data_IF_998339139650
#
_entry.id   IF_998339139650
#
_cell.length_a   1.000
_cell.length_b   1.000
_cell.length_c   1.000
_cell.angle_alpha   90.00
_cell.angle_beta   90.00
_cell.angle_gamma   90.00
#
_symmetry.space_group_name_H-M   'P 1'
#
loop_
_entity.id
_entity.type
_entity.pdbx_description
1 polymer ?
#
# COMPACT_ATOMS: atom_id res chain seq x y z
N UNK A 1 -23.90 -78.88 10.20
CA UNK A 1 -23.50 -80.55 11.06
C UNK A 1 -22.07 -80.86 9.95
N UNK A 2 -21.00 -80.85 11.06
CA UNK A 2 -19.53 -81.50 10.32
C UNK A 2 -18.81 -79.98 10.31
N UNK A 3 -17.83 -79.68 11.31
CA UNK A 3 -16.47 -79.78 11.19
C UNK A 3 -15.86 -81.06 10.68
N UNK A 4 -14.34 -80.85 10.25
CA UNK A 4 -13.01 -81.44 10.11
C UNK A 4 -12.25 -80.92 8.61
N UNK A 5 -11.24 -79.78 9.07
CA UNK A 5 -9.89 -80.65 9.67
C UNK A 5 -8.99 -80.97 8.58
N UNK A 6 -7.91 -80.02 8.51
CA UNK A 6 -6.43 -80.57 8.71
C UNK A 6 -6.06 -81.11 7.44
N UNK A 7 -4.37 -80.70 6.91
CA UNK A 7 -3.09 -80.94 6.68
C UNK A 7 -2.25 -79.88 6.65
N UNK A 8 -1.45 -80.08 7.15
CA UNK A 8 0.18 -78.74 7.60
C UNK A 8 1.06 -79.43 6.47
N UNK A 9 2.10 -78.97 6.25
CA UNK A 9 3.64 -78.96 6.68
C UNK A 9 4.12 -78.66 5.04
N UNK A 10 5.80 -78.35 4.77
CA UNK A 10 5.70 -76.89 4.41
C UNK A 10 6.87 -76.97 3.39
N UNK A 11 8.29 -75.84 3.46
CA UNK A 11 9.53 -75.46 2.84
C UNK A 11 9.28 -75.33 1.52
N UNK A 12 10.23 -73.95 0.84
CA UNK A 12 11.53 -73.90 1.38
C UNK A 12 11.60 -72.32 0.59
N UNK A 13 12.54 -71.28 1.32
CA UNK A 13 13.02 -69.64 1.02
C UNK A 13 13.25 -70.19 -0.72
N UNK A 14 13.09 -68.54 -0.99
CA UNK A 14 14.09 -68.30 -2.14
C UNK A 14 13.79 -66.85 -2.61
N UNK A 15 14.82 -65.71 -1.80
CA UNK A 15 14.74 -64.09 -1.83
C UNK A 15 15.42 -64.25 -3.17
N UNK A 16 14.60 -63.49 -3.94
CA UNK A 16 15.15 -62.33 -5.03
C UNK A 16 14.58 -61.07 -5.29
N UNK A 17 15.41 -60.41 -4.72
CA UNK A 17 14.89 -58.32 -4.54
C UNK A 17 14.73 -57.93 -6.48
N UNK A 18 13.81 -58.04 -7.20
CA UNK A 18 14.00 -57.06 -8.15
C UNK A 18 12.77 -55.64 -7.80
N UNK A 19 13.23 -54.44 -7.41
CA UNK A 19 12.51 -53.23 -7.60
C UNK A 19 11.86 -52.81 -8.81
N UNK A 20 11.00 -52.28 -8.80
CA UNK A 20 10.03 -51.67 -10.26
C UNK A 20 9.00 -51.51 -10.20
N UNK A 21 8.32 -50.33 -9.55
CA UNK A 21 7.63 -49.08 -10.30
C UNK A 21 6.48 -49.61 -9.81
N UNK A 22 5.38 -48.41 -8.74
CA UNK A 22 4.52 -48.52 -8.97
C UNK A 22 4.51 -47.08 -8.90
N UNK A 23 3.96 -46.13 -9.82
CA UNK A 23 3.86 -45.14 -10.12
C UNK A 23 2.73 -45.01 -10.39
N UNK A 24 1.72 -44.33 -8.90
CA UNK A 24 0.40 -43.61 -9.07
C UNK A 24 0.35 -42.20 -8.66
N UNK A 25 -0.47 -41.72 -9.70
CA UNK A 25 -0.40 -40.09 -9.75
C UNK A 25 -0.09 -39.27 -8.84
N UNK A 26 0.48 -38.31 -8.72
CA UNK A 26 0.56 -37.07 -8.56
C UNK A 26 0.37 -36.31 -9.78
N UNK A 27 -0.92 -35.26 -8.99
CA UNK A 27 -1.37 -34.10 -9.85
C UNK A 27 -0.30 -32.84 -10.03
N UNK A 28 -0.35 -32.30 -10.96
CA UNK A 28 1.08 -31.17 -11.10
C UNK A 28 0.83 -30.14 -10.11
N UNK A 29 2.09 -30.65 -8.91
CA UNK A 29 2.16 -29.50 -7.81
C UNK A 29 2.71 -28.19 -8.46
N UNK A 30 1.96 -27.33 -8.04
CA UNK A 30 2.76 -26.22 -8.52
C UNK A 30 3.93 -25.95 -8.15
N UNK A 31 5.00 -25.79 -8.94
CA UNK A 31 6.25 -25.23 -8.35
C UNK A 31 5.95 -24.06 -7.60
N UNK A 32 6.41 -24.33 -6.45
CA UNK A 32 6.72 -22.81 -5.63
C UNK A 32 7.15 -21.61 -6.53
N UNK A 33 6.57 -20.58 -6.81
CA UNK A 33 7.14 -19.61 -7.43
C UNK A 33 8.95 -19.45 -7.32
N UNK A 34 9.56 -18.90 -7.97
CA UNK A 34 10.95 -18.82 -7.89
C UNK A 34 11.10 -17.76 -6.65
N UNK A 35 11.85 -17.60 -5.58
CA UNK A 35 11.98 -16.86 -4.56
C UNK A 35 12.80 -15.75 -5.45
N UNK A 36 12.09 -14.61 -5.23
CA UNK A 36 13.25 -13.26 -5.97
C UNK A 36 14.37 -13.44 -5.67
N UNK A 37 15.23 -13.09 -6.41
CA UNK A 37 17.01 -13.57 -5.72
C UNK A 37 17.07 -12.32 -4.91
N UNK A 38 18.13 -12.16 -3.87
CA UNK A 38 18.38 -11.31 -2.84
C UNK A 38 18.89 -10.10 -3.61
N UNK A 39 18.40 -9.27 -3.17
CA UNK A 39 18.74 -7.95 -3.88
C UNK A 39 20.27 -7.72 -4.42
N UNK A 40 20.89 -7.61 -5.76
CA UNK A 40 21.82 -7.31 -6.06
C UNK A 40 22.34 -6.16 -5.19
N UNK A 41 23.87 -6.36 -4.74
CA UNK A 41 24.40 -4.92 -3.95
C UNK A 41 25.14 -4.08 -4.93
N UNK A 42 24.64 -3.44 -5.58
CA UNK A 42 24.78 -1.94 -6.11
C UNK A 42 25.43 -1.01 -5.56
N UNK A 43 26.66 -0.47 -5.80
CA UNK A 43 27.52 -0.38 -4.97
C UNK A 43 27.07 0.80 -4.37
N UNK A 44 27.64 0.92 -3.12
CA UNK A 44 27.02 2.12 -1.96
C UNK A 44 27.61 3.03 -2.63
N UNK A 45 27.06 4.39 -3.46
CA UNK A 45 26.97 5.28 -3.73
C UNK A 45 27.79 6.58 -3.03
N UNK A 46 27.67 6.41 -1.47
CA UNK A 46 28.18 7.95 -0.99
C UNK A 46 27.86 7.70 0.45
N UNK A 47 28.19 8.53 1.30
CA UNK A 47 27.57 8.83 2.72
C UNK A 47 26.17 9.27 2.64
N UNK A 48 25.69 9.16 3.80
CA UNK A 48 24.43 10.00 4.14
C UNK A 48 24.25 11.27 3.76
N UNK A 49 23.41 11.94 2.59
CA UNK A 49 23.45 13.43 2.45
C UNK A 49 22.29 13.78 3.58
N UNK A 50 22.96 15.34 3.48
CA UNK A 50 22.50 15.82 4.37
C UNK A 50 20.94 16.41 3.43
N UNK A 51 19.99 16.79 3.73
CA UNK A 51 18.77 17.56 2.97
C UNK A 51 18.69 18.94 4.13
N UNK A 52 17.61 20.12 2.69
CA UNK A 52 16.77 21.25 3.05
C UNK A 52 15.77 20.75 3.19
N UNK A 53 14.83 20.99 4.71
CA UNK A 53 13.72 20.68 5.15
C UNK A 53 12.63 21.53 5.07
N UNK A 54 11.26 22.02 4.86
CA UNK A 54 10.87 23.07 5.10
C UNK A 54 9.72 22.67 7.00
N UNK A 55 9.80 23.40 7.39
CA UNK A 55 9.24 22.44 8.97
C UNK A 55 8.14 23.48 9.24
N UNK A 56 6.59 23.41 8.81
CA UNK A 56 5.60 23.84 8.82
C UNK A 56 5.24 24.58 9.76
N UNK A 57 5.33 24.29 11.05
CA UNK A 57 5.06 24.58 12.20
C UNK A 57 5.74 25.56 12.65
N UNK A 58 6.64 25.67 12.12
CA UNK A 58 7.58 27.06 12.49
C UNK A 58 7.60 28.11 11.39
N UNK A 59 7.60 27.61 10.29
CA UNK A 59 7.87 28.36 8.87
C UNK A 59 9.44 28.34 8.39
N UNK A 60 10.42 28.02 9.03
CA UNK A 60 11.86 27.70 8.87
C UNK A 60 12.27 26.81 8.05
N UNK A 61 13.83 26.91 7.42
CA UNK A 61 14.15 26.00 6.58
C UNK A 61 15.39 24.99 7.41
N UNK A 62 15.40 24.45 7.69
CA UNK A 62 16.47 23.34 8.45
C UNK A 62 17.56 22.34 7.20
N UNK A 63 18.37 22.38 7.60
CA UNK A 63 19.35 21.14 6.88
C UNK A 63 19.53 20.42 8.12
N UNK A 64 19.08 19.38 7.73
CA UNK A 64 19.33 17.91 8.40
C UNK A 64 19.83 16.61 8.02
N UNK A 65 20.33 15.25 8.03
CA UNK A 65 20.62 13.92 8.46
C UNK A 65 19.26 13.62 7.38
N UNK A 66 19.44 12.59 6.34
CA UNK A 66 18.16 12.68 5.33
C UNK A 66 17.46 11.16 6.68
N UNK A 67 17.99 10.56 7.03
CA UNK A 67 17.93 9.68 7.87
C UNK A 67 16.95 9.73 9.50
N UNK A 68 17.56 11.33 9.49
CA UNK A 68 16.62 12.09 10.78
C UNK A 68 15.23 12.31 10.67
N UNK A 69 15.67 13.27 9.18
CA UNK A 69 14.20 13.00 8.66
C UNK A 69 13.39 12.05 8.09
N UNK A 70 13.59 10.98 8.28
CA UNK A 70 13.12 9.35 7.42
C UNK A 70 12.19 9.05 9.07
N UNK A 71 13.25 9.31 10.01
CA UNK A 71 12.42 8.65 11.38
C UNK A 71 11.28 9.57 11.74
N UNK A 72 11.39 10.31 11.71
CA UNK A 72 10.52 11.78 11.98
C UNK A 72 9.20 11.34 10.95
N UNK A 73 9.35 11.13 9.50
CA UNK A 73 8.00 10.88 8.83
C UNK A 73 7.43 9.52 9.21
N UNK A 74 8.49 8.18 9.52
CA UNK A 74 7.88 7.15 9.60
C UNK A 74 7.25 7.02 11.06
N UNK A 75 7.65 7.75 12.15
CA UNK A 75 6.95 8.09 13.39
C UNK A 75 5.69 9.26 12.96
N UNK A 76 5.63 9.63 12.26
CA UNK A 76 4.01 10.46 11.16
C UNK A 76 2.94 9.68 10.66
N UNK A 77 3.97 8.97 9.78
CA UNK A 77 2.78 8.48 9.32
C UNK A 77 2.31 6.44 9.97
N UNK A 78 3.30 5.89 10.88
CA UNK A 78 2.67 4.56 11.12
C UNK A 78 2.96 4.67 12.79
N UNK A 79 2.13 4.16 13.49
CA UNK A 79 2.20 3.31 15.00
C UNK A 79 3.42 3.31 15.08
N UNK A 80 4.06 3.57 16.11
CA UNK A 80 5.68 3.33 16.49
C UNK A 80 6.12 2.33 17.24
N UNK A 81 4.78 1.35 17.62
CA UNK A 81 4.90 -0.07 18.39
C UNK A 81 4.65 -1.00 17.33
N UNK A 82 4.51 -1.06 16.26
CA UNK A 82 3.90 -1.92 15.44
C UNK A 82 5.65 -2.63 14.93
N UNK A 83 5.20 -4.01 14.36
CA UNK A 83 6.53 -4.92 13.66
C UNK A 83 7.76 -3.95 13.06
N UNK A 84 8.50 -4.40 13.43
CA UNK A 84 9.98 -3.71 12.62
C UNK A 84 9.91 -4.01 11.23
N UNK A 85 9.59 -4.64 10.84
CA UNK A 85 9.72 -4.86 9.67
C UNK A 85 8.52 -3.98 8.68
N UNK A 86 7.35 -4.21 9.79
CA UNK A 86 6.20 -2.74 8.69
C UNK A 86 7.12 -1.01 9.04
N UNK A 87 7.40 -0.90 10.27
CA UNK A 87 8.30 0.07 10.31
C UNK A 87 9.58 0.43 9.13
N UNK A 88 10.29 -1.05 8.89
CA UNK A 88 11.48 -0.79 7.63
C UNK A 88 10.77 -0.71 6.63
N UNK A 89 9.39 -1.30 5.89
CA UNK A 89 8.90 -0.94 4.68
C UNK A 89 8.50 0.53 4.85
N UNK A 90 8.07 0.70 5.44
CA UNK A 90 7.59 2.78 5.59
C UNK A 90 9.15 3.22 5.40
N UNK A 91 9.98 2.77 5.77
CA UNK A 91 11.00 4.18 6.13
C UNK A 91 11.55 3.90 4.58
N UNK A 92 11.67 2.75 3.86
CA UNK A 92 12.14 2.42 2.28
C UNK A 92 11.13 3.24 1.74
N UNK A 93 9.97 3.36 1.65
CA UNK A 93 8.90 3.74 0.85
C UNK A 93 9.00 5.21 1.10
N UNK A 94 9.48 5.87 2.58
CA UNK A 94 9.40 7.47 3.12
C UNK A 94 10.77 7.85 2.10
N UNK A 95 11.81 6.98 1.83
CA UNK A 95 13.33 7.74 1.54
C UNK A 95 13.13 7.62 0.20
N UNK A 96 12.06 6.27 -0.33
CA UNK A 96 12.22 6.43 -2.17
C UNK A 96 11.52 7.53 -2.52
N UNK A 97 10.20 8.07 -2.15
CA UNK A 97 9.55 9.35 -2.18
C UNK A 97 10.87 10.08 -2.14
N UNK A 98 10.95 10.62 -0.92
CA UNK A 98 11.68 11.62 -0.99
C UNK A 98 13.15 11.77 -1.50
N UNK A 99 13.52 11.23 -2.28
CA UNK A 99 14.83 10.96 -3.48
C UNK A 99 13.88 10.92 -4.53
N UNK A 100 13.29 10.32 -5.20
CA UNK A 100 12.03 10.89 -6.16
C UNK A 100 11.53 12.05 -6.20
N UNK A 101 11.53 12.58 -5.43
CA UNK A 101 10.45 13.82 -5.66
C UNK A 101 12.11 14.99 -5.73
N UNK A 102 13.40 14.68 -5.12
CA UNK A 102 14.25 15.61 -5.42
C UNK A 102 14.48 15.35 -6.23
N UNK A 103 14.96 14.21 -6.99
CA UNK A 103 15.45 14.23 -8.80
C UNK A 103 14.95 14.66 -9.54
N UNK A 104 13.27 14.24 -9.48
CA UNK A 104 12.66 14.81 -10.63
C UNK A 104 11.71 16.11 -10.71
N UNK A 105 11.71 16.58 -8.91
CA UNK A 105 11.49 18.06 -9.04
C UNK A 105 12.25 19.04 -8.41
N UNK A 106 13.64 18.59 -7.74
CA UNK A 106 14.05 19.24 -6.89
C UNK A 106 13.75 19.41 -5.77
N UNK A 107 12.69 18.41 -4.91
CA UNK A 107 12.18 19.02 -3.52
C UNK A 107 10.97 19.48 -3.76
N UNK A 108 10.81 20.34 -3.15
CA UNK A 108 9.48 21.45 -2.84
C UNK A 108 9.90 22.98 -3.58
N UNK A 109 9.80 23.05 -4.63
CA UNK A 109 10.22 24.18 -5.44
C UNK A 109 9.63 25.61 -4.96
N UNK A 110 8.21 25.46 -4.42
CA UNK A 110 7.54 26.56 -3.64
C UNK A 110 7.89 27.15 -2.18
N UNK A 111 8.82 26.16 -1.62
CA UNK A 111 9.15 26.58 -0.52
C UNK A 111 10.60 26.28 -1.00
N UNK A 112 11.22 25.80 -1.87
CA UNK A 112 13.08 26.48 -2.31
C UNK A 112 13.72 25.15 -1.32
N UNK A 113 12.80 24.26 -0.93
CA UNK A 113 13.28 22.73 -0.21
C UNK A 113 13.28 21.78 -0.73
N UNK A 114 14.30 20.71 -0.25
CA UNK A 114 14.30 19.15 -1.00
C UNK A 114 13.07 18.26 -0.13
N UNK A 115 12.88 18.79 1.13
CA UNK A 115 11.48 18.53 1.81
C UNK A 115 10.98 19.03 2.45
N UNK A 116 9.45 18.62 2.86
CA UNK A 116 8.47 19.62 3.83
C UNK A 116 7.99 18.60 5.14
N UNK A 117 7.58 18.99 6.22
CA UNK A 117 7.12 18.54 7.15
C UNK A 117 5.34 18.78 7.20
N UNK A 118 5.12 19.10 5.77
CA UNK A 118 3.33 19.12 5.85
C UNK A 118 3.29 18.26 4.92
N UNK A 119 1.67 16.89 5.77
CA UNK A 119 1.32 16.41 4.66
C UNK A 119 0.75 16.59 3.43
N UNK A 120 0.52 17.76 3.27
CA UNK A 120 -0.52 18.41 2.24
C UNK A 120 0.14 18.90 0.80
N UNK A 121 1.30 18.70 0.78
CA UNK A 121 2.69 18.54 -0.04
C UNK A 121 3.44 18.05 -0.15
N UNK A 122 3.67 16.80 1.10
CA UNK A 122 4.60 16.18 1.07
C UNK A 122 4.52 14.57 2.11
N UNK A 123 4.70 14.69 3.64
CA UNK A 123 5.06 13.67 4.10
C UNK A 123 3.98 14.06 5.38
N UNK A 124 3.35 13.16 5.99
CA UNK A 124 3.60 13.41 7.98
C UNK A 124 4.72 13.45 8.26
N UNK A 125 4.85 13.95 9.31
CA UNK A 125 6.32 14.18 10.13
C UNK A 125 6.37 14.37 11.28
N UNK A 126 6.24 14.01 12.62
CA UNK A 126 6.58 13.66 14.03
C UNK A 126 7.63 13.21 14.29
N UNK A 127 8.77 14.31 14.46
CA UNK A 127 9.86 14.10 15.52
C UNK A 127 9.67 13.26 17.06
N UNK A 128 8.55 14.33 17.30
CA UNK A 128 8.69 14.06 18.92
C UNK A 128 7.85 12.20 19.25
N UNK A 129 6.96 11.74 18.30
CA UNK A 129 7.29 10.22 18.23
C UNK A 129 7.91 9.14 18.10
N UNK A 130 9.50 9.63 17.80
CA UNK A 130 10.21 9.09 16.78
C UNK A 130 10.82 8.25 18.44
N UNK A 131 10.47 6.81 18.78
CA UNK A 131 11.49 5.64 19.42
C UNK A 131 12.41 4.78 18.80
N UNK A 132 12.80 4.13 20.01
CA UNK A 132 14.02 3.05 19.30
C UNK A 132 13.45 2.55 18.23
N UNK A 133 12.30 1.84 18.67
CA UNK A 133 11.89 1.27 17.54
C UNK A 133 12.09 1.19 15.91
N UNK A 134 11.62 2.85 15.65
CA UNK A 134 11.56 3.61 14.55
C UNK A 134 12.98 3.70 14.25
N UNK A 135 14.13 3.91 14.94
CA UNK A 135 15.38 4.37 14.51
C UNK A 135 15.70 3.16 14.54
N UNK A 136 15.82 2.05 15.17
CA UNK A 136 15.91 0.43 14.56
C UNK A 136 15.46 0.08 13.41
N UNK A 137 14.26 0.45 12.98
CA UNK A 137 13.61 0.28 11.15
C UNK A 137 14.37 0.59 10.36
N UNK A 138 14.53 2.64 10.76
CA UNK A 138 15.66 3.54 9.91
C UNK A 138 16.42 3.13 9.85
N UNK A 139 17.35 2.78 10.61
CA UNK A 139 19.24 1.85 10.68
C UNK A 139 19.01 0.94 10.08
N UNK A 140 18.64 0.15 10.04
CA UNK A 140 18.33 -1.28 9.13
C UNK A 140 17.85 -1.53 7.74
N UNK A 141 17.37 0.17 7.02
CA UNK A 141 17.29 0.45 6.16
C UNK A 141 17.99 1.19 5.58
N UNK A 142 18.63 1.94 6.35
CA UNK A 142 19.49 2.88 5.73
C UNK A 142 20.25 2.91 4.61
N UNK A 143 19.90 4.11 4.16
CA UNK A 143 19.80 3.98 2.26
C UNK A 143 19.46 3.03 1.44
N UNK A 144 18.49 2.58 2.08
CA UNK A 144 17.84 1.47 1.01
C UNK A 144 16.50 2.05 0.26
N UNK A 145 16.52 2.07 -1.09
CA UNK A 145 15.70 2.53 -1.64
C UNK A 145 14.38 1.67 -2.64
N UNK A 146 13.37 2.01 -3.30
CA UNK A 146 12.69 1.54 -4.24
C UNK A 146 13.43 1.83 -5.70
N UNK A 147 13.66 0.94 -6.71
CA UNK A 147 13.68 1.09 -7.96
C UNK A 147 13.07 0.62 -8.90
N UNK A 148 12.82 1.38 -10.31
CA UNK A 148 12.22 0.71 -11.31
C UNK A 148 13.11 0.65 -12.86
N UNK A 149 13.74 -0.05 -12.86
CA UNK A 149 14.85 0.23 -14.30
C UNK A 149 15.71 0.93 -13.62
N UNK A 150 16.09 1.36 -12.93
CA UNK A 150 17.82 2.41 -12.00
C UNK A 150 17.12 3.09 -11.54
N UNK A 151 15.52 3.83 -11.86
CA UNK A 151 15.19 4.94 -11.03
C UNK A 151 14.27 4.75 -9.66
N UNK A 152 13.96 5.67 -9.07
CA UNK A 152 12.72 5.93 -7.56
C UNK A 152 12.25 5.61 -8.49
N UNK A 153 11.02 4.59 -7.50
CA UNK A 153 9.33 4.49 -8.04
C UNK A 153 8.50 5.61 -7.24
N UNK A 154 7.11 5.69 -8.12
CA UNK A 154 6.29 6.27 -7.18
C UNK A 154 6.18 5.33 -6.69
N UNK A 155 6.46 5.05 -4.66
CA UNK A 155 6.60 4.51 -3.91
C UNK A 155 4.75 4.90 -2.89
N UNK A 156 3.91 5.11 -3.61
CA UNK A 156 3.09 5.07 -2.86
C UNK A 156 1.94 4.34 -1.56
N UNK A 157 2.08 4.98 -0.72
CA UNK A 157 0.91 4.10 0.34
C UNK A 157 0.14 4.59 0.95
N UNK A 158 -0.82 4.02 1.87
CA UNK A 158 -2.13 4.34 2.09
C UNK A 158 -2.44 3.32 3.44
N UNK A 159 -3.43 3.49 4.76
CA UNK A 159 -3.80 2.79 5.24
C UNK A 159 -4.15 1.65 5.30
N UNK A 160 -4.86 1.39 4.93
CA UNK A 160 -5.91 -0.02 4.47
C UNK A 160 -6.31 -0.01 3.10
N UNK A 161 -6.18 -0.74 2.48
CA UNK A 161 -6.73 -1.03 1.62
C UNK A 161 -8.03 -1.82 1.32
N UNK A 162 -9.10 -2.31 2.02
CA UNK A 162 -9.73 -3.21 2.39
C UNK A 162 -10.16 -4.13 1.52
N UNK A 163 -8.82 -4.68 1.33
CA UNK A 163 -8.96 -5.89 0.86
C UNK A 163 -8.40 -6.40 -0.46
N UNK A 164 -8.31 -5.06 -1.22
CA UNK A 164 -7.33 -5.44 -2.41
C UNK A 164 -6.92 -3.74 -2.79
N UNK A 165 -5.86 -3.73 -3.00
CA UNK A 165 -4.86 -2.44 -3.52
C UNK A 165 -5.65 -1.76 -5.07
N UNK A 166 -5.28 -0.72 -5.51
CA UNK A 166 -6.08 -0.02 -6.55
C UNK A 166 -4.81 0.41 -7.85
N UNK A 167 -4.94 0.58 -9.05
CA UNK A 167 -4.18 1.05 -9.82
C UNK A 167 -3.83 2.62 -9.88
N UNK A 168 -3.14 3.26 -9.80
CA UNK A 168 -2.74 4.37 -9.83
C UNK A 168 -3.96 5.67 -10.55
N UNK A 169 -3.93 5.15 -11.96
CA UNK A 169 -5.67 5.68 -12.52
C UNK A 169 -6.53 5.29 -11.57
N UNK A 170 -6.96 4.32 -10.76
CA UNK A 170 -7.89 3.96 -10.18
C UNK A 170 -7.90 5.14 -8.57
N UNK A 171 -6.82 4.94 -8.39
CA UNK A 171 -6.88 5.16 -6.97
C UNK A 171 -6.56 6.84 -6.61
N UNK A 172 -5.78 7.44 -7.71
CA UNK A 172 -4.84 8.48 -7.54
C UNK A 172 -5.48 9.57 -8.86
N UNK A 173 -6.24 8.63 -9.63
CA UNK A 173 -6.94 9.77 -11.09
C UNK A 173 -5.07 9.76 -11.82
N UNK A 174 -4.61 9.02 -11.51
CA UNK A 174 -3.18 9.51 -12.06
C UNK A 174 -3.32 9.07 -14.06
N UNK A 175 -2.71 10.78 -14.41
CA UNK A 175 -3.40 10.89 -15.74
C UNK A 175 -1.99 10.45 -16.73
N UNK A 176 -0.40 9.79 -16.13
CA UNK A 176 0.12 9.35 -16.96
C UNK A 176 0.01 7.67 -17.22
N UNK A 177 0.60 7.05 -18.14
CA UNK A 177 0.52 5.51 -18.53
C UNK A 177 1.02 4.94 -16.97
N UNK A 178 -0.20 3.71 -16.65
CA UNK A 178 0.24 2.98 -15.59
C UNK A 178 1.20 2.55 -15.26
N UNK A 179 1.83 3.32 -14.22
CA UNK A 179 3.39 2.30 -13.34
C UNK A 179 3.69 1.18 -14.03
N UNK A 180 4.57 0.33 -14.63
CA UNK A 180 4.41 -0.93 -14.61
C UNK A 180 4.57 -1.81 -13.20
N UNK A 181 5.05 -1.33 -12.35
CA UNK A 181 5.49 -1.96 -10.79
C UNK A 181 3.89 -1.74 -9.96
N UNK A 182 3.40 -1.14 -10.34
CA UNK A 182 1.72 -1.18 -10.03
C UNK A 182 0.80 -2.01 -10.52
N UNK A 183 0.28 -3.04 -9.10
CA UNK A 183 -1.12 -3.96 -9.75
C UNK A 183 -2.06 -3.37 -8.53
N UNK A 184 -3.14 -4.08 -9.13
CA UNK A 184 -4.42 -4.46 -7.90
C UNK A 184 -3.74 -5.73 -7.56
N UNK A 185 -3.41 -6.12 -5.98
CA UNK A 185 -3.31 -7.21 -5.65
C UNK A 185 -4.33 -7.28 -4.12
N UNK A 186 -4.61 -8.41 -4.01
CA UNK A 186 -5.30 -8.55 -2.46
C UNK A 186 -4.35 -7.78 -1.52
N UNK A 187 -4.88 -7.48 -0.30
CA UNK A 187 -3.77 -6.86 1.02
C UNK A 187 -4.81 -7.29 2.34
N UNK A 188 -3.58 -8.14 2.92
CA UNK A 188 -4.54 -8.94 4.35
C UNK A 188 -4.75 -7.84 5.17
N UNK A 189 -6.03 -6.71 4.94
CA UNK A 189 -6.16 -6.00 5.95
C UNK A 189 -6.93 -6.20 7.07
N UNK A 190 -7.20 -7.59 7.93
CA UNK A 190 -7.49 -7.82 8.75
C UNK A 190 -7.48 -7.55 10.24
N UNK A 191 -6.26 -6.99 10.36
CA UNK A 191 -5.76 -6.25 11.76
C UNK A 191 -5.95 -4.79 11.94
N UNK A 192 -6.94 -4.48 10.34
CA UNK A 192 -7.32 -2.90 10.44
C UNK A 192 -8.58 -2.86 11.52
N UNK A 193 -8.83 -1.53 12.04
CA UNK A 193 -9.88 -1.07 13.42
C UNK A 193 -10.86 -1.35 11.82
N UNK A 194 -12.37 -1.70 13.16
CA UNK A 194 -13.27 -1.77 12.97
C UNK A 194 -14.14 -0.80 12.15
N UNK A 195 -13.72 0.45 12.38
CA UNK A 195 -14.24 1.68 11.64
C UNK A 195 -13.30 1.82 10.06
N UNK A 196 -12.44 1.28 10.07
CA UNK A 196 -11.44 1.52 8.84
C UNK A 196 -12.08 0.28 8.07
N UNK A 197 -12.16 -0.90 8.58
CA UNK A 197 -12.88 -2.30 7.59
C UNK A 197 -13.83 -2.39 7.52
N UNK A 198 -15.24 -1.21 8.30
CA UNK A 198 -16.69 -1.07 7.71
C UNK A 198 -16.72 0.13 8.04
N UNK A 199 -17.04 1.28 7.39
CA UNK A 199 -17.80 2.68 7.64
C UNK A 199 -18.53 3.42 7.25
N UNK A 200 -19.17 4.03 7.65
CA UNK A 200 -20.81 4.75 7.11
C UNK A 200 -20.06 5.98 7.32
N UNK A 201 -20.15 7.31 6.31
CA UNK A 201 -19.83 8.59 6.05
C UNK A 201 -21.26 9.38 5.44
N UNK A 202 -21.97 10.47 6.35
CA UNK A 202 -23.25 11.11 5.71
C UNK A 202 -22.96 12.54 5.81
N UNK A 203 -23.42 12.79 4.61
CA UNK A 203 -23.12 14.46 3.81
C UNK A 203 -24.06 14.78 3.55
N UNK A 204 -24.92 15.79 3.95
CA UNK A 204 -25.47 16.99 3.38
C UNK A 204 -25.50 16.72 1.96
N UNK A 205 -27.06 17.11 1.29
CA UNK A 205 -26.94 17.39 -0.70
C UNK A 205 -25.89 18.86 -0.65
N UNK A 206 -26.15 19.24 0.49
CA UNK A 206 -25.65 21.23 0.31
C UNK A 206 -23.63 20.81 0.72
N UNK A 207 -22.99 20.29 1.40
CA UNK A 207 -21.78 19.37 1.64
C UNK A 207 -20.92 19.11 0.42
N UNK A 208 -21.74 18.49 -0.36
CA UNK A 208 -21.68 17.37 -1.50
C UNK A 208 -21.59 18.96 -2.78
N UNK A 209 -22.74 19.36 -2.97
CA UNK A 209 -22.90 20.66 -4.14
C UNK A 209 -21.39 21.59 -3.47
N UNK A 210 -21.43 21.95 -2.58
CA UNK A 210 -20.20 22.80 -2.50
C UNK A 210 -18.70 22.34 -2.56
N UNK A 211 -18.77 21.02 -2.15
CA UNK A 211 -17.18 20.20 -2.41
C UNK A 211 -16.96 20.33 -4.22
N UNK A 212 -18.17 20.56 -4.86
CA UNK A 212 -18.31 20.30 -6.85
C UNK A 212 -17.96 21.26 -6.99
N UNK A 213 -18.81 22.54 -6.24
CA UNK A 213 -18.30 23.84 -7.18
C UNK A 213 -17.41 24.13 -6.35
N UNK A 214 -16.11 23.98 -5.51
CA UNK A 214 -15.15 24.35 -5.71
C UNK A 214 -14.17 23.53 -6.31
N UNK A 215 -14.60 22.42 -6.96
CA UNK A 215 -13.37 22.06 -7.99
C UNK A 215 -14.33 22.32 -9.51
N UNK A 216 -14.81 23.06 -9.65
CA UNK A 216 -15.55 23.82 -10.50
C UNK A 216 -16.73 22.99 -11.41
N UNK A 217 -17.14 22.16 -10.98
CA UNK A 217 -18.85 21.46 -10.97
C UNK A 217 -19.69 22.50 -10.96
N UNK A 218 -20.72 22.52 -11.89
CA UNK A 218 -22.23 23.46 -11.50
C UNK A 218 -22.98 23.10 -11.06
N UNK A 219 -23.24 22.03 -9.67
CA UNK A 219 -25.03 21.46 -9.84
C UNK A 219 -25.52 21.85 -8.87
N UNK A 220 -26.79 22.67 -9.22
CA UNK A 220 -27.96 23.58 -8.55
C UNK A 220 -28.38 22.58 -7.94
N UNK A 221 -28.80 21.44 -7.94
CA UNK A 221 -29.25 20.61 -7.06
C UNK A 221 -28.91 19.08 -7.56
N UNK A 222 -29.26 18.54 -6.22
CA UNK A 222 -28.79 17.00 -6.52
C UNK A 222 -29.73 16.00 -6.16
N UNK A 223 -30.00 15.77 -7.37
CA UNK A 223 -31.69 14.76 -7.64
C UNK A 223 -31.07 13.55 -7.67
N UNK A 224 -30.11 13.02 -8.29
CA UNK A 224 -29.24 11.90 -8.18
C UNK A 224 -27.57 11.67 -8.22
N UNK A 225 -27.01 10.36 -7.75
CA UNK A 225 -25.68 10.72 -7.42
C UNK A 225 -25.32 8.86 -7.47
N UNK A 226 -24.78 8.65 -8.64
CA UNK A 226 -24.00 7.36 -8.92
C UNK A 226 -23.04 6.78 -9.21
N UNK A 227 -22.28 5.24 -9.00
CA UNK A 227 -20.76 5.21 -9.51
C UNK A 227 -21.91 4.94 -10.28
N UNK A 228 -20.70 5.16 -11.64
CA UNK A 228 -21.21 4.71 -13.11
C UNK A 228 -19.90 4.25 -13.69
N UNK A 229 -18.80 4.22 -13.31
CA UNK A 229 -17.57 3.22 -13.54
C UNK A 229 -16.89 2.91 -12.13
N UNK A 230 -16.15 2.19 -11.99
CA UNK A 230 -15.51 1.20 -10.95
C UNK A 230 -14.27 0.95 -11.81
N UNK A 231 -13.47 0.96 -10.89
CA UNK A 231 -11.89 0.38 -11.74
C UNK A 231 -11.73 -1.15 -11.37
N UNK A 232 -10.71 -1.77 -11.42
CA UNK A 232 -10.14 -3.09 -11.17
C UNK A 232 -10.32 -3.84 -9.96
N UNK A 233 -10.09 -2.47 -8.51
CA UNK A 233 -10.10 -3.20 -7.60
C UNK A 233 -12.05 -3.32 -7.00
N UNK A 234 -12.72 -2.36 -7.89
CA UNK A 234 -13.84 -2.08 -7.45
C UNK A 234 -14.32 -0.73 -7.15
N UNK A 235 -13.06 -0.02 -6.90
CA UNK A 235 -13.41 1.78 -6.41
C UNK A 235 -13.79 2.24 -7.47
N UNK A 236 -15.07 3.36 -7.15
CA UNK A 236 -15.42 4.18 -7.46
C UNK A 236 -14.20 4.93 -8.93
N UNK A 237 -14.42 5.17 -9.73
CA UNK A 237 -13.33 6.30 -10.62
C UNK A 237 -14.46 6.97 -11.11
N UNK A 238 -15.60 7.34 -11.56
CA UNK A 238 -16.34 8.39 -11.76
C UNK A 238 -17.79 8.41 -11.04
N UNK A 239 -18.08 9.31 -10.74
CA UNK A 239 -19.77 9.63 -9.95
C UNK A 239 -20.57 10.24 -11.37
N UNK A 240 -21.52 9.85 -11.67
CA UNK A 240 -22.87 10.75 -12.52
C UNK A 240 -23.89 11.17 -11.58
N UNK A 241 -23.69 12.44 -11.71
CA UNK A 241 -24.48 13.10 -10.94
C UNK A 241 -25.29 13.76 -12.15
N UNK A 242 -26.92 13.78 -11.00
CA UNK A 242 -28.28 14.25 -12.13
C UNK A 242 -27.84 13.45 -13.69
N UNK A 243 -27.39 12.20 -13.59
CA UNK A 243 -27.07 11.94 -14.58
C UNK A 243 -26.36 12.16 -16.07
N UNK A 244 -26.11 13.69 -15.66
CA UNK A 244 -25.09 14.41 -16.45
C UNK A 244 -23.76 14.92 -16.10
N UNK A 245 -23.74 15.59 -15.03
CA UNK A 245 -22.21 15.52 -14.66
C UNK A 245 -21.51 14.71 -14.25
N UNK A 246 -20.23 13.79 -14.72
CA UNK A 246 -19.24 12.96 -14.58
C UNK A 246 -18.30 13.94 -13.74
N UNK A 247 -17.96 13.06 -12.57
CA UNK A 247 -16.14 13.78 -11.55
C UNK A 247 -16.21 12.84 -11.45
N UNK A 248 -15.08 12.78 -11.26
CA UNK A 248 -13.67 11.75 -11.08
C UNK A 248 -14.01 11.20 -9.81
N UNK A 249 -13.75 9.81 -9.06
CA UNK A 249 -13.44 9.69 -8.23
C UNK A 249 -12.65 10.01 -7.38
N UNK A 250 -11.64 10.13 -7.25
CA UNK A 250 -10.81 10.40 -6.80
C UNK A 250 -10.61 12.19 -5.90
N UNK A 251 -11.06 13.23 -7.31
CA UNK A 251 -11.40 14.40 -7.02
C UNK A 251 -12.43 14.03 -6.08
N UNK A 252 -13.77 13.45 -6.54
CA UNK A 252 -14.84 13.81 -5.18
C UNK A 252 -14.70 13.75 -4.13
N UNK A 253 -13.62 12.05 -3.53
CA UNK A 253 -13.20 12.15 -2.36
C UNK A 253 -12.25 12.98 -1.56
N UNK A 254 -11.42 13.73 -2.46
CA UNK A 254 -10.24 15.04 -1.87
C UNK A 254 -11.64 16.35 -1.73
N UNK A 255 -12.93 16.47 -2.58
CA UNK A 255 -13.73 17.61 -1.91
C UNK A 255 -14.30 17.50 -0.71
N UNK A 256 -14.89 16.57 -0.60
CA UNK A 256 -15.46 15.75 0.99
C UNK A 256 -14.51 15.79 1.84
N UNK A 257 -13.16 15.71 1.43
CA UNK A 257 -12.44 15.85 2.17
C UNK A 257 -12.14 13.77 2.70
N UNK A 258 -10.90 13.72 2.33
CA UNK A 258 -10.65 12.11 2.72
C UNK A 258 -10.48 11.61 4.02
N UNK A 259 -10.63 12.23 5.21
CA UNK A 259 -11.21 11.40 6.62
C UNK A 259 -12.72 11.20 6.35
N UNK A 260 -12.90 11.69 6.15
CA UNK A 260 -14.85 12.02 6.22
C UNK A 260 -15.20 10.54 4.87
N UNK A 261 -14.60 11.13 3.78
CA UNK A 261 -15.07 9.64 2.59
C UNK A 261 -13.09 8.88 2.77
N UNK A 262 -13.81 8.03 4.01
CA UNK A 262 -11.99 7.31 3.89
C UNK A 262 -11.70 6.20 2.60
N UNK A 263 -12.12 5.96 1.66
CA UNK A 263 -12.03 5.45 0.39
C UNK A 263 -13.26 5.87 -0.81
N UNK A 264 -12.44 5.00 -1.71
CA UNK A 264 -13.52 5.35 -3.10
C UNK A 264 -14.03 3.49 -3.11
N UNK A 265 -13.18 2.60 -1.90
CA UNK A 265 -13.92 1.37 -2.15
C UNK A 265 -15.69 0.97 -1.50
N UNK A 266 -16.51 1.59 -2.14
CA UNK A 266 -18.26 1.57 -1.92
C UNK A 266 -18.27 0.46 -2.01
N UNK A 267 -19.57 0.04 -1.04
CA UNK A 267 -20.25 -0.86 -1.10
C UNK A 267 -21.51 -0.57 -1.43
N UNK A 268 -22.20 0.66 -0.93
CA UNK A 268 -23.34 1.51 -0.76
C UNK A 268 -23.29 3.06 -0.96
N UNK A 269 -24.23 3.48 -1.74
CA UNK A 269 -24.73 5.44 -2.16
C UNK A 269 -26.19 5.39 -1.95
N UNK A 270 -26.61 5.96 -1.00
CA UNK A 270 -27.95 6.04 -1.00
C UNK A 270 -28.35 7.62 -0.32
N UNK A 271 -29.64 7.91 -0.84
CA UNK A 271 -30.11 9.01 -0.59
C UNK A 271 -31.25 8.89 0.55
N UNK A 272 -30.65 9.87 1.60
CA UNK A 272 -31.98 9.56 3.16
C UNK A 272 -32.17 11.30 3.23
N UNK A 273 -33.17 11.56 2.50
CA UNK A 273 -34.05 12.91 2.81
C UNK A 273 -33.33 14.00 2.23
N UNK A 274 -32.58 14.84 2.64
CA UNK A 274 -31.24 16.17 2.42
C UNK A 274 -29.78 15.63 2.25
N UNK A 275 -29.91 14.32 2.81
CA UNK A 275 -28.29 13.16 3.34
C UNK A 275 -28.13 12.74 1.92
N UNK A 276 -26.50 12.57 2.13
CA UNK A 276 -26.28 11.03 1.18
C UNK A 276 -25.02 10.05 2.05
N UNK A 277 -25.87 8.84 2.31
CA UNK A 277 -24.89 7.86 3.17
C UNK A 277 -24.20 7.13 2.29
N UNK A 278 -22.98 7.65 2.35
CA UNK A 278 -21.76 6.16 1.52
C UNK A 278 -21.45 5.63 3.13
N UNK A 279 -21.72 3.94 2.22
CA UNK A 279 -20.71 2.71 2.87
C UNK A 279 -19.98 2.29 2.38
N UNK A 280 -18.56 1.39 3.12
CA UNK A 280 -17.34 1.12 2.01
C UNK A 280 -16.32 0.71 3.32
N UNK A 281 -15.58 0.64 3.02
CA UNK A 281 -14.34 0.06 3.76
C UNK A 281 -12.59 0.24 2.94
N UNK A 282 -12.02 0.19 4.18
CA UNK A 282 -10.50 0.66 3.93
C UNK A 282 -10.46 2.14 4.24
N UNK A 283 -9.26 2.52 4.07
CA UNK A 283 -8.83 4.20 4.45
C UNK A 283 -7.30 4.44 2.96
N UNK A 284 -7.36 5.56 2.42
CA UNK A 284 -7.08 6.06 1.62
C UNK A 284 -7.47 5.77 0.07
N UNK A 285 -6.26 6.06 -0.64
CA UNK A 285 -6.12 5.99 -2.16
C UNK A 285 -6.57 4.09 -2.64
N UNK A 286 -5.48 3.60 -1.79
CA UNK A 286 -5.46 2.17 -2.08
C UNK A 286 -4.16 1.68 -3.31
N UNK A 287 -3.28 2.58 -3.60
CA UNK A 287 -2.04 2.39 -4.97
C UNK A 287 -1.24 2.02 -3.81
N UNK A 288 -0.22 0.87 -4.25
CA UNK A 288 0.56 0.83 -3.54
C UNK A 288 0.72 -0.04 -2.10
N UNK A 289 1.62 0.20 -1.24
CA UNK A 289 2.15 -0.61 0.25
C UNK A 289 0.09 -0.34 0.38
N UNK A 290 -0.14 -1.10 1.42
CA UNK A 290 -1.45 -0.95 2.31
C UNK A 290 -0.60 -1.23 3.73
N UNK A 291 -0.64 -0.26 4.89
CA UNK A 291 0.30 -0.05 6.01
C UNK A 291 -0.41 -0.81 7.20
N UNK A 292 -1.71 -1.39 7.04
CA UNK A 292 -2.49 -2.06 7.86
C UNK A 292 -2.09 -3.63 7.48
N UNK A 293 -1.87 -3.87 5.83
CA UNK A 293 -1.71 -5.03 4.93
C UNK A 293 0.19 -5.18 5.68
N UNK A 294 0.92 -4.28 5.16
CA UNK A 294 2.28 -4.61 5.65
C UNK A 294 2.66 -4.85 7.59
N UNK A 295 1.67 -4.37 7.92
CA UNK A 295 1.86 -4.87 9.32
C UNK A 295 1.27 -6.44 9.65
N UNK A 296 0.31 -6.83 8.78
CA UNK A 296 0.11 -7.82 8.86
C UNK A 296 0.64 -9.42 8.32
N UNK A 297 1.23 -9.02 7.52
CA UNK A 297 2.84 -9.77 6.69
C UNK A 297 4.11 -9.44 7.79
N UNK A 298 4.18 -8.67 8.32
CA UNK A 298 5.25 -8.77 9.07
C UNK A 298 5.02 -9.44 10.28
N UNK A 299 3.97 -9.19 10.95
CA UNK A 299 3.44 -10.34 12.62
C UNK A 299 3.48 -11.87 11.52
N UNK A 300 3.51 -11.89 10.50
CA UNK A 300 3.82 -13.24 9.47
C UNK A 300 4.78 -13.58 9.30
N UNK A 301 5.80 -12.75 10.26
CA UNK A 301 7.55 -13.38 9.74
C UNK A 301 7.81 -12.84 8.46
N UNK A 302 7.39 -11.84 7.68
CA UNK A 302 7.63 -11.14 6.40
C UNK A 302 8.78 -9.94 6.42
N UNK A 303 10.10 -10.41 5.67
CA UNK A 303 11.09 -8.76 5.93
C UNK A 303 10.39 -7.63 5.33
N UNK A 304 10.78 -6.72 5.42
CA UNK A 304 10.61 -5.37 4.72
C UNK A 304 10.78 -5.89 2.74
N UNK A 305 11.84 -6.54 2.22
CA UNK A 305 11.85 -6.65 1.26
C UNK A 305 10.79 -7.58 0.46
N UNK A 306 10.18 -8.61 1.23
CA UNK A 306 9.26 -9.52 0.62
C UNK A 306 7.82 -8.81 1.11
N UNK A 307 7.68 -7.59 1.77
CA UNK A 307 6.24 -6.92 1.67
C UNK A 307 6.29 -5.96 0.40
N UNK A 308 7.73 -5.29 0.25
CA UNK A 308 7.73 -4.55 -0.94
C UNK A 308 7.24 -5.20 -2.11
N UNK A 309 8.35 -6.48 -2.10
CA UNK A 309 7.98 -7.10 -3.61
C UNK A 309 6.83 -7.75 -3.84
N UNK A 310 5.99 -7.78 -2.70
CA UNK A 310 4.31 -7.84 -3.02
C UNK A 310 3.59 -6.88 -3.45
N UNK A 311 3.81 -5.89 -3.35
CA UNK A 311 2.77 -4.71 -3.67
C UNK A 311 3.86 -4.03 -4.64
N UNK A 312 4.30 -3.90 -5.37
CA UNK A 312 5.51 -3.35 -6.63
C UNK A 312 6.05 -4.42 -6.84
N UNK A 313 5.79 -4.76 -8.49
CA UNK A 313 5.83 -5.76 -9.14
C UNK A 313 7.29 -5.38 -10.04
N UNK A 314 8.17 -6.15 -9.98
CA UNK A 314 9.55 -6.09 -10.90
C UNK A 314 10.62 -4.91 -10.00
N UNK A 315 10.23 -4.68 -9.06
CA UNK A 315 11.09 -3.75 -8.63
C UNK A 315 12.69 -4.41 -7.78
N UNK A 316 13.67 -3.41 -7.52
CA UNK A 316 14.83 -3.81 -6.91
C UNK A 316 14.64 -2.55 -5.52
N UNK A 317 15.62 -3.39 -4.84
CA UNK A 317 15.82 -2.55 -3.46
C UNK A 317 17.15 -2.29 -3.99
N UNK A 318 17.78 -0.85 -3.76
CA UNK A 318 19.27 -0.52 -4.04
C UNK A 318 19.52 -0.20 -3.02
N UNK A 319 20.42 -0.11 -2.28
CA UNK A 319 21.34 0.68 -1.33
C UNK A 319 21.92 1.94 -1.85
N UNK A 320 21.82 3.15 -1.35
CA UNK A 320 22.20 4.28 -1.86
C UNK A 320 23.43 4.71 -1.17
N UNK A 321 23.63 4.92 -0.10
CA UNK A 321 24.46 5.51 1.34
C UNK A 321 24.53 4.24 1.97
N UNK A 322 25.94 4.60 3.30
CA UNK A 322 25.96 4.44 4.48
C UNK A 322 26.27 5.47 5.41
#
# INVERSE_FOLDING_TARGET
>A
MKQRVHWVLPVLLGVVLIAGGCSLFKGPQQKPAPSQPAPQRQAVQGNEPDISVYMHETGEKKTMKMEDYIAGVVAGEMKNDWPIEALATQAILARTFTVQAIETKGGVPSRGTQASTDVKEFQAYNAKEVNDNVKKAVEMTRGMIITYQGKPINSWFHSSAGGITATAKEGLDYKEAEPPYIQSVQSPDDLAPADIKNWTATFSKKEIMDALAKQGHKVNSLDSLEISQKGPSGRATVFLINKTVQVSGPEFRIGLGVSKLKSLLLDKVEFNGDNVIFTGKGYGHGVGVSQWGANKMAQEGKTAADIIGYYFKGVTIEKRWQ
#
